data_IF_475245692144
#
_entry.id   IF_475245692144
#
_cell.length_a   1.000
_cell.length_b   1.000
_cell.length_c   1.000
_cell.angle_alpha   90.00
_cell.angle_beta   90.00
_cell.angle_gamma   90.00
#
_symmetry.space_group_name_H-M   'P 1'
#
loop_
_entity.id
_entity.type
_entity.pdbx_description
1 polymer ?
#
# COMPACT_ATOMS: atom_id res chain seq x y z
N UNK A 1 -4.73 30.99 -23.65
CA UNK A 1 -4.17 30.27 -22.80
C UNK A 1 -2.95 28.81 -22.74
N UNK A 2 -1.72 29.30 -22.26
CA UNK A 2 -1.41 27.93 -22.38
C UNK A 2 -1.39 27.17 -20.92
N UNK A 3 -1.70 26.10 -20.76
CA UNK A 3 -2.54 25.38 -19.72
C UNK A 3 -1.21 25.13 -18.77
N UNK A 4 -0.81 25.24 -17.47
CA UNK A 4 0.51 24.63 -17.03
C UNK A 4 0.31 23.32 -17.22
N UNK A 5 1.14 22.58 -17.43
CA UNK A 5 1.70 21.18 -17.64
C UNK A 5 2.06 21.22 -16.07
N UNK A 6 1.20 20.97 -15.09
CA UNK A 6 2.07 20.44 -13.48
C UNK A 6 3.23 19.46 -13.72
N UNK A 7 4.19 19.82 -13.59
CA UNK A 7 5.62 18.61 -13.68
C UNK A 7 5.16 18.27 -12.37
N UNK A 8 4.80 16.76 -12.93
CA UNK A 8 4.70 15.39 -12.52
C UNK A 8 6.18 15.93 -11.40
N UNK A 9 6.01 15.73 -9.88
CA UNK A 9 6.73 16.22 -8.90
C UNK A 9 7.63 14.46 -8.33
N UNK A 10 6.76 13.43 -9.24
CA UNK A 10 6.71 12.00 -8.58
C UNK A 10 7.82 11.53 -9.38
N UNK A 11 8.68 11.17 -9.50
CA UNK A 11 10.00 10.08 -10.58
C UNK A 11 9.61 9.08 -10.29
N UNK A 12 9.13 8.31 -9.29
CA UNK A 12 8.93 6.80 -8.77
C UNK A 12 8.37 6.02 -10.40
N UNK A 13 8.82 4.80 -10.64
CA UNK A 13 8.63 4.14 -11.96
C UNK A 13 6.37 3.68 -10.98
N UNK A 14 5.86 4.20 -11.66
CA UNK A 14 4.00 3.04 -11.22
C UNK A 14 4.16 1.93 -11.03
N UNK A 15 5.25 1.22 -11.50
CA UNK A 15 5.31 -0.60 -11.25
C UNK A 15 5.82 -0.51 -9.97
N UNK A 16 5.84 0.23 -9.14
CA UNK A 16 6.95 0.19 -7.35
C UNK A 16 5.56 0.77 -6.78
N UNK A 17 4.33 1.19 -7.31
CA UNK A 17 3.33 1.42 -6.58
C UNK A 17 2.37 0.02 -6.29
N UNK A 18 1.93 -0.08 -5.35
CA UNK A 18 0.77 -0.91 -4.75
C UNK A 18 -0.34 -0.78 -4.32
N UNK A 19 -1.46 -1.36 -4.46
CA UNK A 19 -2.78 -1.15 -3.31
C UNK A 19 -2.89 -2.45 -2.33
N UNK A 20 -2.75 -2.01 -1.02
CA UNK A 20 -2.75 -2.97 -0.07
C UNK A 20 -4.41 -2.86 -0.01
N UNK A 21 -4.85 -3.87 0.06
CA UNK A 21 -6.41 -4.28 0.54
C UNK A 21 -7.07 -4.98 1.77
N UNK A 22 -7.10 -4.56 2.71
CA UNK A 22 -7.82 -5.44 3.90
C UNK A 22 -9.45 -6.26 3.24
N UNK A 23 -9.17 -7.24 3.06
CA UNK A 23 -9.93 -8.13 2.95
C UNK A 23 -10.62 -8.56 4.03
N UNK A 24 -10.04 -8.93 5.22
CA UNK A 24 -10.81 -9.15 6.48
C UNK A 24 -11.65 -8.68 7.50
N UNK A 25 -12.35 -9.17 8.20
CA UNK A 25 -12.92 -8.49 9.16
C UNK A 25 -12.34 -7.89 10.47
N UNK A 26 -11.06 -7.24 10.65
CA UNK A 26 -10.26 -6.95 11.15
C UNK A 26 -9.64 -5.71 11.15
N UNK A 27 -9.25 -5.39 12.12
CA UNK A 27 -8.23 -3.90 11.92
C UNK A 27 -7.26 -4.19 11.82
N UNK A 28 -5.95 -3.94 11.49
CA UNK A 28 -4.95 -3.84 11.28
C UNK A 28 -3.65 -2.97 11.71
N UNK A 29 -2.49 -2.71 12.65
CA UNK A 29 -1.59 -1.84 13.31
C UNK A 29 -0.45 -2.08 12.11
N UNK A 30 -0.22 -1.83 11.17
CA UNK A 30 1.19 -2.16 10.74
C UNK A 30 1.88 -1.17 11.19
N UNK A 31 2.97 -2.10 11.65
CA UNK A 31 4.65 -1.56 12.14
C UNK A 31 5.88 -1.49 10.77
N UNK A 32 5.29 -0.28 10.04
CA UNK A 32 6.25 0.07 9.08
C UNK A 32 7.28 0.83 8.80
N UNK A 33 8.57 0.60 8.19
CA UNK A 33 9.65 1.40 8.16
C UNK A 33 9.41 2.97 8.40
N UNK A 34 8.40 3.30 7.76
CA UNK A 34 8.09 4.85 7.89
C UNK A 34 6.93 5.42 8.74
N UNK A 35 6.76 3.96 10.23
CA UNK A 35 6.35 4.58 10.85
C UNK A 35 4.85 3.32 11.49
N UNK A 36 3.74 3.76 12.22
CA UNK A 36 3.11 3.40 12.29
C UNK A 36 1.63 3.31 11.38
N UNK A 37 0.92 2.51 10.62
CA UNK A 37 -0.22 2.63 9.61
C UNK A 37 -1.21 1.59 10.46
N UNK A 38 -3.04 2.09 10.30
CA UNK A 38 -3.66 1.46 10.91
C UNK A 38 -4.32 1.06 8.93
N UNK A 39 -4.74 -0.29 9.09
CA UNK A 39 -5.12 -0.45 7.96
C UNK A 39 -6.35 -0.76 8.57
N UNK A 40 -7.79 -0.41 9.13
CA UNK A 40 -9.05 -1.05 8.83
C UNK A 40 -9.69 -2.15 8.31
N UNK A 41 -10.59 -2.61 8.73
CA UNK A 41 -11.56 -3.63 7.74
C UNK A 41 -12.36 -3.15 6.64
N UNK A 42 -12.34 -3.53 5.47
CA UNK A 42 -12.56 -3.12 3.93
C UNK A 42 -11.66 -1.53 4.04
N UNK A 43 -10.83 -1.66 4.25
CA UNK A 43 -10.06 -0.47 3.89
C UNK A 43 -8.75 -1.10 2.99
N UNK A 44 -8.40 0.37 2.02
CA UNK A 44 -7.76 0.17 0.72
C UNK A 44 -6.69 0.92 1.61
N UNK A 45 -5.18 0.89 1.05
CA UNK A 45 -3.73 1.97 1.23
C UNK A 45 -2.60 1.62 -0.28
N UNK A 46 -2.63 2.76 -0.68
CA UNK A 46 -1.77 2.73 -1.85
C UNK A 46 -0.29 2.67 -0.76
N UNK A 47 1.00 2.03 -1.20
CA UNK A 47 2.32 1.93 -0.88
C UNK A 47 2.87 1.63 -1.83
N UNK A 48 4.28 1.20 -1.32
CA UNK A 48 5.71 0.94 -2.07
C UNK A 48 5.88 -0.87 -2.51
N UNK A 49 6.01 -1.35 -3.68
CA UNK A 49 5.87 -3.07 -3.21
C UNK A 49 6.88 -3.18 -2.49
N UNK A 50 8.07 -2.79 -2.19
CA UNK A 50 8.41 -2.96 -1.37
C UNK A 50 8.48 -3.49 -0.07
N UNK A 51 6.63 -2.92 0.32
CA UNK A 51 6.66 -3.39 1.60
C UNK A 51 6.19 -4.67 1.49
N UNK A 52 5.71 -5.26 0.23
CA UNK A 52 5.87 -6.50 0.56
C UNK A 52 6.67 -7.61 0.85
N UNK A 53 7.16 -7.10 1.04
CA UNK A 53 9.45 -8.02 1.25
C UNK A 53 9.22 -8.44 3.05
N UNK A 54 8.36 -6.98 3.80
CA UNK A 54 8.27 -7.08 5.05
C UNK A 54 7.27 -8.36 5.56
N UNK A 55 8.43 -9.30 6.29
CA UNK A 55 7.86 -10.79 6.81
C UNK A 55 6.07 -10.85 7.48
N UNK A 56 5.85 -9.91 8.05
CA UNK A 56 4.52 -9.06 8.78
C UNK A 56 3.52 -9.31 7.69
N UNK A 57 3.74 -8.29 6.90
CA UNK A 57 2.72 -7.77 5.54
C UNK A 57 2.50 -9.55 4.67
N UNK A 58 4.19 -9.84 4.22
CA UNK A 58 4.03 -10.83 3.64
C UNK A 58 3.14 -12.42 4.35
N UNK A 59 3.29 -12.72 5.48
CA UNK A 59 2.26 -13.05 6.59
C UNK A 59 0.65 -13.10 6.22
N UNK A 60 0.34 -11.56 6.27
CA UNK A 60 -1.28 -11.31 6.20
C UNK A 60 -1.38 -11.42 4.32
N UNK A 61 -0.80 -11.25 3.55
CA UNK A 61 -1.05 -11.65 2.44
C UNK A 61 -1.37 -13.08 1.82
N UNK A 62 -0.17 -13.67 2.26
CA UNK A 62 0.03 -15.50 2.40
C UNK A 62 -1.53 -16.32 2.84
N UNK A 63 -1.76 -15.65 4.11
CA UNK A 63 -3.40 -15.46 4.78
C UNK A 63 -4.55 -14.97 4.34
N UNK A 64 -4.08 -14.51 3.27
CA UNK A 64 -5.33 -13.71 2.43
C UNK A 64 -6.78 -12.55 2.99
N UNK A 65 -5.91 -12.87 4.06
CA UNK A 65 -6.33 -10.82 5.26
C UNK A 65 -6.03 -9.57 4.38
N UNK A 66 -5.27 -9.38 3.11
CA UNK A 66 -4.71 -8.92 2.71
C UNK A 66 -4.69 -9.27 1.18
N UNK A 67 -5.06 -7.85 0.64
CA UNK A 67 -4.71 -8.76 -1.09
C UNK A 67 -4.21 -7.24 -2.13
N UNK A 68 -3.56 -7.69 -2.85
CA UNK A 68 -2.49 -6.86 -3.55
C UNK A 68 -2.75 -6.33 -4.58
N UNK A 69 -3.31 -5.27 -5.26
CA UNK A 69 -3.76 -5.14 -6.71
C UNK A 69 -2.70 -3.89 -6.92
N UNK A 70 -2.81 -4.11 -8.27
CA UNK A 70 -1.61 -3.25 -9.41
C UNK A 70 -2.25 -2.27 -10.18
#
# INVERSE_FOLDING_TARGET
MKGRRDKLTWTHDKREVVTLSNTSKRNFILELPTGRCRLDAGRRMQTMASLLEQPAIRKLVDQGDLTVDR
#
